data_IF_754045523908
#
_entry.id   IF_754045523908
#
_cell.length_a   1.000
_cell.length_b   1.000
_cell.length_c   1.000
_cell.angle_alpha   90.00
_cell.angle_beta   90.00
_cell.angle_gamma   90.00
#
_symmetry.space_group_name_H-M   'P 1'
#
loop_
_entity.id
_entity.type
_entity.pdbx_description
1 polymer ?
#
# COMPACT_ATOMS: atom_id res chain seq x y z
N UNK A 1 64.07 27.29 14.29
CA UNK A 1 63.69 28.10 12.60
C UNK A 1 62.65 27.09 12.17
N UNK A 2 61.63 26.37 12.29
CA UNK A 2 60.29 25.66 11.60
C UNK A 2 60.50 24.63 12.64
N UNK A 3 59.66 24.38 13.26
CA UNK A 3 57.95 24.31 13.11
C UNK A 3 57.62 23.07 12.38
N UNK A 4 56.64 22.14 13.63
CA UNK A 4 55.36 21.41 12.70
C UNK A 4 55.78 20.10 12.37
N UNK A 5 54.99 18.92 12.41
CA UNK A 5 53.47 18.29 13.48
C UNK A 5 54.31 16.69 13.09
N UNK A 6 53.92 15.80 14.29
CA UNK A 6 53.16 14.50 14.29
C UNK A 6 52.14 13.78 13.38
N UNK A 7 52.22 13.35 12.38
CA UNK A 7 50.94 12.90 11.78
C UNK A 7 50.32 11.55 12.73
N UNK A 8 49.32 11.44 13.37
CA UNK A 8 48.86 10.21 13.12
C UNK A 8 48.86 8.89 12.57
N UNK A 9 49.72 7.81 13.30
CA UNK A 9 49.10 6.48 12.45
C UNK A 9 47.75 6.21 12.07
N UNK A 10 46.92 6.06 11.40
CA UNK A 10 46.15 5.84 11.14
C UNK A 10 45.91 4.36 10.70
N UNK A 11 45.33 3.64 11.42
CA UNK A 11 45.34 1.97 11.33
C UNK A 11 44.24 1.96 9.96
N UNK A 12 45.14 1.28 8.59
CA UNK A 12 44.35 1.49 7.30
C UNK A 12 43.25 0.55 7.77
N UNK A 13 41.94 0.83 7.67
CA UNK A 13 40.77 -0.16 7.72
C UNK A 13 41.51 -1.06 6.67
N UNK A 14 41.37 -2.26 6.45
CA UNK A 14 41.60 -3.49 6.27
C UNK A 14 40.25 -3.38 4.95
N UNK A 15 40.47 -3.16 3.75
CA UNK A 15 39.68 -3.64 2.29
C UNK A 15 39.44 -4.95 2.39
N UNK A 16 38.16 -5.36 2.76
CA UNK A 16 37.61 -6.80 2.34
C UNK A 16 38.05 -7.01 0.96
N UNK A 17 38.37 -7.51 0.92
CA UNK A 17 39.15 -8.37 -0.45
C UNK A 17 37.93 -9.01 -1.22
N UNK A 18 37.39 -8.34 -2.32
CA UNK A 18 36.14 -8.98 -3.36
C UNK A 18 37.03 -9.78 -3.63
N UNK A 19 36.09 -11.27 -3.33
CA UNK A 19 36.30 -12.84 -4.32
C UNK A 19 36.43 -12.37 -5.76
N UNK A 20 37.52 -12.40 -6.26
CA UNK A 20 37.17 -12.09 -7.38
C UNK A 20 36.53 -13.41 -8.10
N UNK A 21 35.83 -13.17 -8.82
CA UNK A 21 34.53 -14.01 -9.27
C UNK A 21 35.30 -14.89 -10.88
N UNK A 22 35.12 -16.37 -10.90
CA UNK A 22 36.14 -16.65 -12.10
C UNK A 22 35.21 -16.30 -12.97
N UNK A 23 35.57 -15.15 -14.62
CA UNK A 23 34.78 -15.15 -15.44
C UNK A 23 34.24 -13.63 -15.71
N UNK A 24 34.16 -12.88 -14.56
CA UNK A 24 33.71 -11.37 -14.88
C UNK A 24 35.29 -10.51 -14.85
N UNK A 25 35.73 -10.43 -15.94
CA UNK A 25 36.98 -9.55 -16.10
C UNK A 25 36.57 -7.98 -15.87
N UNK A 26 35.37 -7.30 -16.34
CA UNK A 26 35.65 -5.95 -16.06
C UNK A 26 35.03 -5.71 -14.18
N UNK A 27 35.00 -7.11 -13.99
CA UNK A 27 34.51 -6.68 -12.54
C UNK A 27 32.97 -5.99 -12.09
N UNK A 28 32.53 -5.84 -13.05
CA UNK A 28 30.84 -5.30 -13.03
C UNK A 28 29.60 -6.56 -12.33
N UNK A 29 30.67 -7.60 -11.46
CA UNK A 29 29.29 -8.43 -10.69
C UNK A 29 28.60 -9.29 -11.57
N UNK A 30 28.93 -9.74 -13.03
CA UNK A 30 28.43 -10.17 -14.33
C UNK A 30 28.93 -11.20 -14.62
N UNK A 31 28.77 -11.93 -14.74
CA UNK A 31 29.95 -12.75 -15.95
C UNK A 31 28.95 -13.09 -17.22
N UNK A 32 29.09 -11.96 -18.48
CA UNK A 32 28.10 -12.38 -19.69
C UNK A 32 29.31 -11.98 -20.85
N UNK A 33 28.84 -11.50 -21.95
CA UNK A 33 28.89 -11.08 -23.35
C UNK A 33 30.25 -10.19 -23.09
N UNK A 34 29.83 -9.07 -22.87
CA UNK A 34 31.33 -7.85 -22.00
C UNK A 34 32.61 -8.43 -21.61
N UNK A 35 32.35 -8.96 -20.55
CA UNK A 35 33.71 -10.32 -20.22
C UNK A 35 34.27 -11.46 -21.70
N UNK A 36 33.49 -12.06 -21.99
CA UNK A 36 34.06 -12.60 -23.29
C UNK A 36 34.71 -11.90 -24.34
N UNK A 37 34.13 -10.33 -24.50
CA UNK A 37 34.73 -9.22 -25.44
C UNK A 37 36.30 -9.35 -24.90
N UNK A 38 36.14 -8.64 -23.55
CA UNK A 38 37.64 -8.62 -22.74
C UNK A 38 38.25 -9.60 -23.12
N UNK A 39 38.26 -11.17 -22.93
CA UNK A 39 38.94 -12.31 -23.04
C UNK A 39 39.60 -12.42 -24.35
N UNK A 40 38.37 -12.02 -25.42
CA UNK A 40 38.27 -12.31 -26.51
C UNK A 40 39.53 -11.15 -27.52
N UNK A 41 39.62 -10.15 -27.21
CA UNK A 41 41.01 -9.35 -27.21
C UNK A 41 42.23 -9.63 -27.01
N UNK A 42 42.13 -10.19 -25.98
CA UNK A 42 43.54 -10.39 -25.64
C UNK A 42 43.91 -12.20 -25.19
N UNK A 43 43.17 -12.34 -26.09
CA UNK A 43 43.68 -14.31 -26.64
C UNK A 43 44.95 -14.60 -27.14
N UNK A 44 45.74 -15.35 -26.71
CA UNK A 44 47.06 -15.74 -27.16
C UNK A 44 48.21 -14.88 -26.49
N UNK A 45 47.72 -13.85 -25.60
CA UNK A 45 48.65 -13.10 -24.81
C UNK A 45 49.58 -13.45 -23.55
N UNK A 46 50.84 -13.29 -23.25
CA UNK A 46 51.15 -12.77 -21.58
C UNK A 46 51.13 -11.58 -21.39
N UNK A 47 50.32 -11.80 -19.99
CA UNK A 47 50.25 -11.18 -19.46
C UNK A 47 50.03 -11.10 -17.86
N UNK A 48 50.23 -9.97 -16.44
CA UNK A 48 50.58 -10.05 -15.32
C UNK A 48 48.52 -9.39 -14.87
N UNK A 49 47.90 -9.05 -16.09
CA UNK A 49 46.59 -8.43 -15.53
C UNK A 49 45.57 -9.63 -15.36
N UNK A 50 45.87 -10.90 -15.10
CA UNK A 50 44.57 -11.20 -14.21
C UNK A 50 43.44 -11.80 -14.87
N UNK A 51 42.37 -11.77 -14.29
CA UNK A 51 40.90 -11.60 -14.76
C UNK A 51 40.72 -10.54 -15.67
N UNK A 52 41.35 -8.88 -14.94
CA UNK A 52 41.06 -7.81 -16.16
C UNK A 52 41.57 -7.76 -17.67
N UNK A 53 41.77 -8.73 -18.18
CA UNK A 53 42.63 -9.44 -19.17
C UNK A 53 42.09 -10.47 -19.93
N UNK A 54 41.05 -11.05 -18.94
CA UNK A 54 40.80 -12.48 -18.99
C UNK A 54 41.70 -13.65 -19.02
N UNK A 55 42.88 -13.64 -17.91
CA UNK A 55 43.05 -14.53 -17.24
C UNK A 55 42.78 -15.08 -15.99
N UNK A 56 41.55 -15.72 -16.10
CA UNK A 56 40.87 -16.31 -15.02
C UNK A 56 41.63 -17.45 -14.46
N UNK A 57 42.55 -18.05 -14.85
CA UNK A 57 43.25 -19.06 -13.64
C UNK A 57 44.81 -18.35 -13.30
N UNK A 58 44.58 -17.25 -13.69
CA UNK A 58 45.89 -16.71 -12.82
C UNK A 58 47.28 -17.46 -13.40
N UNK A 59 47.59 -17.84 -14.55
CA UNK A 59 48.95 -18.62 -14.90
C UNK A 59 49.33 -17.63 -16.10
N UNK A 60 49.16 -16.27 -16.21
CA UNK A 60 49.90 -15.61 -17.34
C UNK A 60 49.72 -15.59 -18.67
N UNK A 61 49.10 -16.59 -18.58
CA UNK A 61 48.65 -16.82 -19.77
C UNK A 61 46.95 -16.79 -20.66
N UNK A 62 46.98 -16.32 -21.35
CA UNK A 62 45.33 -15.98 -21.76
C UNK A 62 44.75 -17.15 -22.93
N UNK A 63 44.55 -18.02 -22.58
CA UNK A 63 43.93 -19.03 -23.41
C UNK A 63 42.72 -19.97 -23.87
N UNK A 64 42.70 -20.81 -24.10
CA UNK A 64 41.15 -22.07 -24.31
C UNK A 64 41.00 -22.48 -22.83
N UNK A 65 41.70 -22.25 -21.90
CA UNK A 65 41.24 -22.76 -20.59
C UNK A 65 40.32 -21.48 -19.68
N UNK A 66 41.04 -19.97 -19.97
CA UNK A 66 40.28 -19.26 -19.21
C UNK A 66 39.10 -18.99 -19.96
N UNK A 67 38.85 -19.76 -21.36
CA UNK A 67 37.24 -19.52 -22.30
C UNK A 67 36.48 -20.53 -21.30
N UNK A 68 37.49 -21.67 -21.23
CA UNK A 68 36.28 -22.79 -20.78
C UNK A 68 36.20 -22.30 -18.95
N UNK A 69 36.52 -21.28 -18.29
CA UNK A 69 36.33 -20.90 -17.04
C UNK A 69 35.27 -19.66 -17.43
N UNK A 70 35.69 -18.67 -17.84
CA UNK A 70 34.63 -17.99 -18.52
C UNK A 70 33.30 -18.79 -18.98
N UNK A 71 33.15 -19.66 -19.68
CA UNK A 71 32.12 -20.40 -20.35
C UNK A 71 31.10 -21.23 -19.36
N UNK A 72 32.25 -21.88 -18.69
CA UNK A 72 31.16 -22.37 -17.27
C UNK A 72 30.44 -21.71 -16.29
N UNK A 73 31.02 -20.18 -16.26
CA UNK A 73 30.19 -19.16 -15.72
C UNK A 73 29.28 -18.60 -15.98
N UNK A 74 29.06 -18.44 -17.50
CA UNK A 74 28.07 -17.71 -18.19
C UNK A 74 26.94 -17.05 -17.50
N UNK A 75 26.52 -16.51 -17.45
CA UNK A 75 24.95 -15.94 -16.92
C UNK A 75 25.31 -16.28 -15.39
N UNK A 76 26.60 -15.92 -14.43
CA UNK A 76 26.86 -15.83 -12.82
C UNK A 76 26.27 -14.47 -12.51
N UNK A 77 25.69 -14.19 -11.88
CA UNK A 77 25.76 -12.26 -11.27
C UNK A 77 25.93 -12.82 -10.02
N UNK A 78 27.40 -12.00 -9.29
CA UNK A 78 27.70 -12.01 -8.09
C UNK A 78 26.59 -11.30 -7.49
N UNK A 79 26.04 -11.32 -6.26
CA UNK A 79 24.99 -10.32 -5.82
C UNK A 79 25.80 -9.13 -5.10
N UNK A 80 25.47 -8.10 -5.40
CA UNK A 80 26.20 -6.64 -5.25
C UNK A 80 26.91 -7.06 -3.56
N UNK A 81 28.37 -7.33 -3.42
CA UNK A 81 28.32 -7.20 -2.35
C UNK A 81 28.20 -5.53 -1.40
N UNK A 82 26.87 -5.57 -0.80
CA UNK A 82 26.59 -4.50 -0.29
C UNK A 82 27.63 -3.71 0.61
N UNK A 83 27.89 -2.40 0.55
CA UNK A 83 28.43 -2.07 1.93
C UNK A 83 27.38 -2.35 2.92
N UNK A 84 27.63 -2.73 3.92
CA UNK A 84 26.84 -3.37 5.03
C UNK A 84 25.64 -2.45 5.67
N UNK A 85 24.55 -2.09 5.00
CA UNK A 85 23.50 -1.57 5.44
C UNK A 85 23.24 -2.48 6.62
N UNK A 86 23.13 -2.25 7.56
CA UNK A 86 22.33 -2.64 8.86
C UNK A 86 21.04 -2.24 8.73
N UNK A 87 20.07 -3.22 7.69
CA UNK A 87 19.03 -2.91 7.47
C UNK A 87 18.28 -4.50 7.31
N UNK A 88 18.03 -5.09 8.55
CA UNK A 88 16.59 -5.54 9.02
C UNK A 88 15.92 -4.40 9.26
N UNK A 89 15.29 -3.73 8.27
CA UNK A 89 14.57 -2.58 9.51
C UNK A 89 13.79 -3.03 11.16
N UNK A 90 14.94 -2.26 11.73
CA UNK A 90 14.41 -2.19 13.11
C UNK A 90 12.93 -2.31 13.53
N UNK A 91 12.26 -2.65 13.91
CA UNK A 91 10.80 -2.57 14.01
C UNK A 91 10.41 -1.58 13.77
N UNK A 92 9.46 -0.95 12.92
CA UNK A 92 9.52 0.45 12.34
C UNK A 92 8.55 1.05 14.00
N UNK A 93 9.28 2.02 14.54
CA UNK A 93 8.28 2.21 15.42
C UNK A 93 6.82 2.85 15.15
N UNK A 94 5.66 2.93 15.65
CA UNK A 94 4.60 3.12 15.81
C UNK A 94 4.78 4.61 15.12
N UNK A 95 4.16 4.69 13.97
CA UNK A 95 3.84 6.08 13.23
C UNK A 95 3.31 6.78 13.88
N UNK A 96 4.11 7.89 13.87
CA UNK A 96 3.28 9.25 15.06
C UNK A 96 3.08 10.45 14.05
N UNK A 97 3.33 10.47 12.76
CA UNK A 97 2.90 11.32 12.00
C UNK A 97 3.34 10.86 10.41
N UNK A 98 1.99 11.73 9.32
CA UNK A 98 2.37 11.39 8.24
C UNK A 98 3.54 10.93 7.61
N UNK A 99 4.08 10.23 6.93
CA UNK A 99 5.13 10.29 6.36
C UNK A 99 4.89 11.17 4.77
N UNK A 100 6.25 11.54 4.69
CA UNK A 100 6.46 12.64 3.08
C UNK A 100 7.70 12.32 2.80
N UNK A 101 7.52 11.24 1.33
CA UNK A 101 8.44 10.28 0.80
C UNK A 101 9.76 12.04 0.34
N UNK A 102 10.67 11.78 -0.18
CA UNK A 102 11.65 12.43 -0.11
C UNK A 102 12.60 12.33 -1.65
N UNK A 103 11.99 11.21 -2.66
CA UNK A 103 12.97 11.01 -3.46
C UNK A 103 12.04 11.66 -5.14
N UNK A 104 12.05 10.70 -6.45
CA UNK A 104 11.77 11.77 -7.25
C UNK A 104 10.07 11.73 -7.09
N UNK A 105 9.18 12.91 -8.07
CA UNK A 105 8.06 13.13 -8.13
C UNK A 105 7.52 12.65 -9.90
N UNK A 106 6.60 11.68 -9.70
CA UNK A 106 6.33 11.03 -10.75
C UNK A 106 4.69 11.88 -11.33
N UNK A 107 4.28 12.79 -12.05
CA UNK A 107 3.42 13.84 -12.60
C UNK A 107 2.66 12.93 -13.73
N UNK A 108 1.09 12.19 -13.26
CA UNK A 108 0.38 11.93 -13.91
C UNK A 108 -0.61 13.23 -14.06
N UNK A 109 -1.56 13.05 -15.46
CA UNK A 109 -2.23 13.88 -15.72
C UNK A 109 -3.30 13.61 -16.60
N UNK A 110 -4.37 14.09 -16.86
CA UNK A 110 -5.06 14.25 -17.92
C UNK A 110 -6.13 13.18 -17.25
N UNK A 111 -7.60 13.20 -18.39
CA UNK A 111 -8.54 11.60 -18.47
C UNK A 111 -8.16 10.62 -18.95
N UNK A 112 -7.66 9.37 -18.32
CA UNK A 112 -7.33 8.49 -18.88
C UNK A 112 -8.68 7.07 -19.16
N UNK A 113 -8.28 6.02 -19.48
CA UNK A 113 -9.04 4.92 -19.61
C UNK A 113 -8.33 4.07 -19.58
N UNK A 114 -7.18 3.99 -19.54
CA UNK A 114 -5.90 3.08 -19.32
C UNK A 114 -5.82 2.51 -18.23
N UNK A 115 -5.54 1.46 -17.61
CA UNK A 115 -4.77 1.01 -16.30
C UNK A 115 -3.29 1.91 -16.16
N UNK A 116 -2.88 2.36 -15.21
CA UNK A 116 -1.58 2.67 -15.14
C UNK A 116 -0.61 1.71 -14.57
N UNK A 117 0.28 0.64 -14.66
CA UNK A 117 0.89 0.10 -14.36
C UNK A 117 2.65 0.15 -14.05
N UNK A 118 3.42 0.16 -13.02
CA UNK A 118 4.34 0.08 -13.07
C UNK A 118 5.20 -0.61 -12.50
N UNK A 119 5.97 -1.58 -12.66
CA UNK A 119 7.27 -2.78 -12.42
C UNK A 119 7.54 -2.28 -11.26
N UNK A 120 8.17 -1.63 -11.57
CA UNK A 120 9.66 -1.03 -10.77
C UNK A 120 9.82 0.68 -10.32
N UNK A 121 9.73 0.92 -9.51
CA UNK A 121 9.32 2.12 -8.91
C UNK A 121 10.68 2.55 -7.72
N UNK A 122 11.55 3.52 -8.03
CA UNK A 122 12.63 4.53 -7.45
C UNK A 122 12.33 4.72 -5.57
N UNK A 123 13.02 4.80 -4.84
CA UNK A 123 12.84 4.46 -3.48
C UNK A 123 12.41 6.13 -3.18
N UNK A 124 11.06 6.07 -2.36
CA UNK A 124 10.96 7.46 -2.50
C UNK A 124 9.54 8.20 -3.01
N UNK A 125 9.90 7.73 -3.99
CA UNK A 125 8.67 8.07 -5.61
C UNK A 125 7.60 8.76 -4.66
N UNK A 126 7.40 9.99 -4.96
CA UNK A 126 5.94 10.58 -5.35
C UNK A 126 5.22 10.56 -6.59
N UNK A 127 4.16 9.38 -6.52
CA UNK A 127 3.31 9.92 -7.79
C UNK A 127 1.76 10.98 -7.15
N UNK A 128 2.74 11.91 -8.28
CA UNK A 128 1.49 13.40 -7.87
C UNK A 128 0.42 13.18 -9.12
N UNK A 129 -0.94 12.68 -8.27
CA UNK A 129 -2.12 12.36 -9.42
C UNK A 129 -3.09 13.47 -9.37
N UNK A 130 -2.32 14.82 -8.71
CA UNK A 130 -3.83 15.76 -8.43
C UNK A 130 -4.60 15.68 -9.63
N UNK A 131 -3.92 15.70 -11.27
CA UNK A 131 -4.69 16.55 -12.08
C UNK A 131 -4.76 14.93 -12.88
N UNK A 132 -4.86 14.00 -12.44
CA UNK A 132 -5.11 12.41 -13.17
C UNK A 132 -6.47 12.01 -12.32
N UNK A 133 -6.99 11.46 -13.94
CA UNK A 133 -8.27 11.20 -13.67
C UNK A 133 -8.80 9.72 -14.15
N UNK A 134 -8.96 8.77 -13.93
CA UNK A 134 -9.09 7.30 -14.62
C UNK A 134 -10.94 6.87 -14.64
N UNK A 135 -11.06 6.82 -15.61
CA UNK A 135 -12.45 5.81 -15.82
C UNK A 135 -11.94 4.15 -16.60
N UNK A 136 -10.91 3.91 -15.71
CA UNK A 136 -10.54 2.21 -16.54
C UNK A 136 -11.13 1.56 -15.81
N UNK A 137 -11.29 1.31 -14.72
CA UNK A 137 -12.15 0.22 -14.02
C UNK A 137 -13.69 0.16 -14.44
N UNK A 138 -13.82 -1.04 -14.93
CA UNK A 138 -14.96 -1.37 -15.43
C UNK A 138 -14.78 -1.20 -16.60
N UNK A 139 -14.51 -0.17 -17.61
CA UNK A 139 -14.30 0.35 -18.93
C UNK A 139 -13.15 -0.43 -19.63
N UNK A 140 -12.34 -0.57 -19.12
CA UNK A 140 -11.18 -1.35 -19.85
C UNK A 140 -9.99 -1.91 -19.26
N UNK A 141 -10.39 -2.35 -17.86
CA UNK A 141 -9.44 -3.11 -16.82
C UNK A 141 -10.05 -3.04 -15.79
N UNK A 142 -9.63 -4.22 -14.84
CA UNK A 142 -10.41 -3.90 -13.30
C UNK A 142 -9.50 -3.40 -12.42
N UNK A 143 -8.32 -2.67 -13.18
CA UNK A 143 -7.54 -2.28 -11.85
C UNK A 143 -7.33 -0.29 -12.83
N UNK A 144 -7.24 0.53 -11.48
CA UNK A 144 -6.88 2.33 -12.27
C UNK A 144 -5.61 2.20 -12.08
N UNK A 145 -5.48 2.26 -11.42
CA UNK A 145 -3.70 2.07 -10.41
C UNK A 145 -2.48 1.66 -9.71
N UNK A 146 -1.68 0.64 -10.52
CA UNK A 146 -0.76 -0.54 -9.70
C UNK A 146 0.53 0.04 -10.12
N UNK A 147 1.53 0.15 -8.58
CA UNK A 147 3.19 0.26 -8.93
C UNK A 147 3.99 -0.35 -7.83
N UNK A 148 5.19 -0.63 -8.19
CA UNK A 148 5.92 -1.49 -6.53
C UNK A 148 5.87 -2.82 -6.98
N UNK A 149 5.40 -3.32 -7.94
CA UNK A 149 4.76 -4.60 -8.31
C UNK A 149 6.49 -5.89 -8.30
N UNK A 150 7.37 -4.85 -9.03
CA UNK A 150 8.27 -6.13 -9.06
C UNK A 150 9.74 -5.42 -8.49
N UNK A 151 9.45 -4.42 -7.95
CA UNK A 151 10.31 -3.77 -6.61
C UNK A 151 9.63 -2.93 -5.56
N UNK A 152 9.49 -3.26 -4.58
CA UNK A 152 9.10 -2.54 -3.64
C UNK A 152 9.80 -1.68 -3.14
N UNK A 153 9.72 0.39 -3.17
CA UNK A 153 10.71 1.01 -3.03
C UNK A 153 10.29 1.10 -1.27
N UNK A 154 11.43 1.77 -0.42
CA UNK A 154 11.13 1.19 0.90
C UNK A 154 10.30 3.08 0.98
N UNK A 155 9.82 3.37 0.35
CA UNK A 155 8.58 4.57 0.87
C UNK A 155 8.26 4.94 -0.37
N UNK A 156 6.90 4.51 -0.85
CA UNK A 156 6.21 5.03 -1.91
C UNK A 156 5.30 5.97 -1.28
N UNK A 157 4.79 6.63 -2.01
CA UNK A 157 3.75 8.31 -1.91
C UNK A 157 2.82 8.42 -2.79
N UNK A 158 1.82 8.26 -2.86
CA UNK A 158 0.84 8.71 -3.92
C UNK A 158 -0.19 10.24 -3.41
N UNK A 159 -0.35 11.31 -4.17
CA UNK A 159 -0.70 12.28 -3.78
C UNK A 159 -1.84 12.95 -4.96
N UNK A 160 -3.33 12.60 -4.45
CA UNK A 160 -4.36 12.97 -5.48
C UNK A 160 -5.15 11.93 -6.03
N UNK A 161 -5.54 12.10 -7.15
CA UNK A 161 -6.02 11.00 -8.22
C UNK A 161 -7.75 10.88 -8.37
N UNK A 162 -7.91 10.84 -8.93
CA UNK A 162 -9.58 10.59 -9.23
C UNK A 162 -9.74 9.68 -9.62
N UNK A 163 -10.49 8.48 -9.22
CA UNK A 163 -11.21 7.15 -10.15
C UNK A 163 -12.48 7.05 -10.17
N UNK A 164 -12.71 7.02 -11.13
CA UNK A 164 -13.99 6.92 -11.81
C UNK A 164 -14.21 5.51 -11.97
N UNK A 165 -15.01 4.98 -11.53
CA UNK A 165 -15.51 3.17 -11.61
C UNK A 165 -16.39 3.19 -12.34
N UNK A 166 -16.82 2.53 -13.23
CA UNK A 166 -18.10 2.02 -13.97
C UNK A 166 -18.75 0.62 -14.11
N UNK A 167 -18.06 0.16 -12.92
CA UNK A 167 -18.52 -1.41 -12.20
C UNK A 167 -20.41 -1.21 -12.74
N UNK A 168 -21.06 -2.39 -13.33
CA UNK A 168 -22.47 -2.23 -13.52
C UNK A 168 -23.19 -2.35 -12.07
N UNK A 169 -24.28 -1.01 -11.71
CA UNK A 169 -24.62 -0.83 -10.32
C UNK A 169 -25.77 -2.55 -10.24
N UNK A 170 -26.24 -2.78 -11.60
CA UNK A 170 -26.85 -4.08 -11.54
C UNK A 170 -26.51 -5.60 -10.70
N UNK A 171 -24.94 -5.14 -11.17
CA UNK A 171 -24.08 -6.67 -10.36
C UNK A 171 -24.55 -6.58 -9.02
N UNK A 172 -24.47 -8.24 -8.96
CA UNK A 172 -24.72 -8.71 -7.75
C UNK A 172 -22.79 -9.21 -7.01
N UNK A 173 -22.66 -9.44 -5.82
CA UNK A 173 -21.35 -9.27 -5.24
C UNK A 173 -20.73 -10.09 -5.75
N UNK A 174 -21.40 -11.31 -6.41
CA UNK A 174 -20.38 -12.89 -7.05
C UNK A 174 -19.89 -12.21 -8.11
N UNK A 175 -20.51 -11.75 -8.69
CA UNK A 175 -20.10 -10.93 -10.20
C UNK A 175 -18.76 -9.52 -9.88
N UNK A 176 -19.91 -8.96 -9.07
CA UNK A 176 -18.27 -8.24 -9.01
C UNK A 176 -17.11 -8.56 -7.99
N UNK A 177 -17.11 -9.44 -7.42
CA UNK A 177 -16.02 -10.27 -6.69
C UNK A 177 -14.81 -11.05 -7.58
N UNK A 178 -15.88 -11.42 -8.58
CA UNK A 178 -14.92 -12.28 -9.90
C UNK A 178 -14.34 -11.21 -10.77
N UNK A 179 -14.95 -10.26 -11.27
CA UNK A 179 -14.23 -9.13 -11.58
C UNK A 179 -13.38 -8.74 -11.05
N UNK A 180 -12.83 -8.82 -9.58
CA UNK A 180 -11.70 -8.39 -9.40
C UNK A 180 -10.95 -7.05 -9.21
N UNK A 181 -10.54 -6.69 -8.91
CA UNK A 181 -9.41 -5.22 -8.90
C UNK A 181 -10.19 -3.69 -8.16
N UNK A 182 -9.64 -3.17 -8.00
CA UNK A 182 -9.51 -1.87 -7.27
C UNK A 182 -9.09 -0.52 -7.82
N UNK A 183 -9.59 0.20 -6.99
CA UNK A 183 -8.79 1.85 -7.53
C UNK A 183 -7.31 1.33 -7.37
N UNK A 184 -6.60 1.66 -6.09
CA UNK A 184 -4.96 1.71 -5.91
C UNK A 184 -4.73 0.48 -5.19
N UNK A 185 -3.60 -0.29 -6.25
CA UNK A 185 -2.86 -1.33 -5.60
C UNK A 185 -1.51 -1.04 -5.40
N UNK A 186 -0.97 -0.73 -4.36
CA UNK A 186 0.43 -0.08 -4.03
C UNK A 186 1.50 -0.90 -3.04
N UNK A 187 2.56 -1.36 -3.94
CA UNK A 187 3.39 -1.86 -3.08
C UNK A 187 4.91 -1.68 -2.60
N UNK A 188 4.76 -1.44 -1.22
CA UNK A 188 5.94 -0.99 -0.87
C UNK A 188 7.02 -1.96 0.42
N UNK A 189 8.09 -1.55 0.65
CA UNK A 189 8.84 -2.08 1.88
C UNK A 189 9.07 -1.83 3.34
N UNK A 190 8.39 -0.59 3.37
CA UNK A 190 8.20 0.51 4.21
C UNK A 190 7.42 1.64 4.72
N UNK A 191 7.45 2.49 3.73
CA UNK A 191 5.89 3.63 4.17
C UNK A 191 5.51 3.40 3.11
N UNK A 192 3.77 2.97 3.24
CA UNK A 192 3.09 3.51 2.14
C UNK A 192 2.02 4.48 2.22
N UNK A 193 2.03 5.37 1.43
CA UNK A 193 1.54 6.59 2.06
C UNK A 193 0.47 7.45 0.93
N UNK A 194 -0.84 7.45 1.38
CA UNK A 194 -1.98 8.34 0.16
C UNK A 194 -2.07 9.22 1.13
N UNK A 195 -2.61 10.42 0.02
CA UNK A 195 -2.99 11.34 0.57
C UNK A 195 -4.03 12.23 -0.93
N UNK A 196 -5.23 12.74 -0.27
CA UNK A 196 -6.71 13.12 -1.12
C UNK A 196 -6.96 12.68 -2.64
N UNK A 197 -6.95 10.84 -2.20
CA UNK A 197 -7.38 10.71 -3.02
C UNK A 197 -9.00 10.68 -3.39
N UNK A 198 -9.49 10.80 -4.72
CA UNK A 198 -11.21 10.31 -4.56
C UNK A 198 -11.70 8.87 -5.40
N UNK A 199 -12.00 7.99 -4.60
CA UNK A 199 -12.51 6.73 -5.27
C UNK A 199 -13.81 6.11 -5.47
N UNK A 200 -14.44 6.23 -6.32
CA UNK A 200 -15.92 6.04 -6.91
C UNK A 200 -16.05 4.81 -7.60
N UNK A 201 -17.52 3.84 -7.07
CA UNK A 201 -17.76 2.32 -7.99
C UNK A 201 -16.52 1.59 -8.41
N UNK A 202 -15.60 1.16 -7.52
CA UNK A 202 -14.81 -0.04 -7.80
C UNK A 202 -15.12 -1.60 -6.56
N UNK A 203 -14.50 -2.38 -6.89
CA UNK A 203 -14.42 -3.30 -5.96
C UNK A 203 -13.66 -2.74 -4.72
N UNK A 204 -12.46 -3.24 -4.84
CA UNK A 204 -11.51 -2.97 -3.89
C UNK A 204 -11.27 -1.24 -3.90
N UNK A 205 -11.33 -0.37 -2.85
CA UNK A 205 -10.78 0.58 -2.71
C UNK A 205 -9.28 0.93 -2.67
N UNK A 206 -8.88 0.82 -1.98
CA UNK A 206 -6.75 0.76 -1.71
C UNK A 206 -6.25 -0.63 -1.35
N UNK A 207 -5.83 -1.22 -1.92
CA UNK A 207 -4.76 -2.45 -1.05
C UNK A 207 -3.16 -2.27 -1.24
N UNK A 208 -2.73 -1.61 -0.15
CA UNK A 208 -1.67 -1.42 0.49
C UNK A 208 -0.97 -2.71 0.25
N UNK A 209 0.68 -3.21 0.21
CA UNK A 209 0.96 -4.45 0.14
C UNK A 209 2.36 -4.21 0.58
N UNK A 210 2.71 -5.00 1.16
CA UNK A 210 4.05 -5.39 1.31
C UNK A 210 4.73 -5.86 0.37
N UNK A 211 6.09 -5.54 -0.05
CA UNK A 211 6.96 -6.10 -1.11
C UNK A 211 7.41 -7.51 -0.18
N UNK A 212 7.39 -8.96 -0.84
CA UNK A 212 7.72 -10.65 -0.21
C UNK A 212 8.74 -10.47 0.50
N UNK A 213 9.73 -9.59 0.05
CA UNK A 213 11.13 -9.58 0.40
C UNK A 213 11.31 -8.87 1.78
N UNK A 214 10.33 -8.26 2.36
CA UNK A 214 10.12 -7.42 3.08
C UNK A 214 9.23 -7.61 3.64
N UNK A 215 8.63 -8.78 4.46
CA UNK A 215 7.57 -8.58 4.91
C UNK A 215 7.58 -8.30 6.58
N UNK A 216 6.51 -7.81 7.44
CA UNK A 216 6.16 -7.26 8.41
C UNK A 216 7.35 -5.68 8.67
N UNK A 217 7.24 -5.22 7.73
CA UNK A 217 7.88 -3.35 7.63
C UNK A 217 6.89 -2.62 7.36
N UNK A 218 6.15 -2.93 6.34
CA UNK A 218 5.12 -1.48 5.86
C UNK A 218 4.06 -1.31 7.16
N UNK A 219 4.02 0.09 6.68
CA UNK A 219 3.06 0.71 7.46
C UNK A 219 2.55 1.61 6.00
N UNK A 220 1.08 1.13 6.42
CA UNK A 220 0.20 1.79 5.54
C UNK A 220 -0.15 3.45 5.97
N UNK A 221 -0.47 4.40 5.60
CA UNK A 221 -0.70 5.85 6.02
C UNK A 221 -1.63 6.09 4.92
N UNK A 222 -3.19 6.93 5.30
CA UNK A 222 -4.47 7.22 4.34
C UNK A 222 -4.72 8.60 5.05
N UNK A 223 -5.09 9.25 4.66
CA UNK A 223 -5.35 11.20 4.92
C UNK A 223 -5.67 11.50 4.02
N UNK A 224 -7.14 12.47 3.95
CA UNK A 224 -8.07 13.45 3.14
C UNK A 224 -8.61 12.43 1.94
N UNK A 225 -8.98 11.43 2.36
CA UNK A 225 -9.62 10.35 0.66
C UNK A 225 -10.68 10.40 1.10
N UNK A 226 -11.47 10.58 -0.15
CA UNK A 226 -13.16 10.12 0.06
C UNK A 226 -13.17 9.27 -1.08
N UNK A 227 -13.99 8.15 -0.29
CA UNK A 227 -14.26 6.88 -1.11
C UNK A 227 -16.30 6.58 -0.94
N UNK A 228 -16.62 5.99 -1.77
CA UNK A 228 -17.90 6.10 -2.17
C UNK A 228 -18.15 5.04 -3.22
N UNK A 229 -19.39 4.17 -2.84
CA UNK A 229 -19.82 2.90 -4.26
C UNK A 229 -18.62 1.51 -3.99
N UNK A 230 -17.60 1.83 -2.82
CA UNK A 230 -17.07 0.98 -2.90
C UNK A 230 -17.72 -0.76 -2.71
N UNK A 231 -17.23 -2.02 -3.19
CA UNK A 231 -18.17 -2.94 -3.63
C UNK A 231 -17.61 -4.39 -2.78
N UNK A 232 -16.48 -4.38 -2.25
CA UNK A 232 -16.16 -4.73 -0.78
C UNK A 232 -15.13 -4.42 0.05
N UNK A 233 -13.80 -4.14 -0.17
CA UNK A 233 -13.05 -3.83 1.17
C UNK A 233 -12.45 -2.45 0.68
N UNK A 234 -13.14 -1.18 1.10
CA UNK A 234 -12.33 0.25 1.08
C UNK A 234 -10.61 0.09 1.28
N UNK A 235 -9.94 -0.79 2.06
CA UNK A 235 -8.70 -0.55 2.59
C UNK A 235 -9.00 -1.72 2.64
N UNK A 236 -8.11 -2.74 1.46
CA UNK A 236 -7.66 -4.02 1.39
C UNK A 236 -6.81 -4.63 2.00
N UNK A 237 -6.38 -4.21 3.45
CA UNK A 237 -4.97 -4.85 4.24
C UNK A 237 -4.62 -6.03 4.55
N UNK A 238 -4.58 -7.22 3.41
CA UNK A 238 -4.55 -8.31 3.17
C UNK A 238 -2.51 -8.98 3.78
N UNK A 239 -2.06 -7.87 3.66
CA UNK A 239 -0.21 -7.93 4.23
C UNK A 239 -0.46 -7.62 6.23
N UNK A 240 -1.46 -7.38 6.73
CA UNK A 240 -1.58 -6.58 7.70
C UNK A 240 -0.73 -5.83 8.23
N UNK A 241 -0.46 -4.51 7.83
CA UNK A 241 0.50 -3.31 8.11
C UNK A 241 -0.38 -2.52 8.59
N UNK A 242 1.01 -1.82 9.92
CA UNK A 242 0.14 -0.77 10.74
C UNK A 242 0.07 0.10 9.87
N UNK A 243 -0.68 1.08 11.31
CA UNK A 243 -0.62 2.61 10.69
C UNK A 243 -1.75 3.40 10.56
N UNK A 244 -2.09 4.03 10.01
CA UNK A 244 -3.12 4.99 10.47
C UNK A 244 -4.27 5.77 9.42
N UNK A 245 -5.37 5.88 9.61
CA UNK A 245 -6.61 6.44 8.62
C UNK A 245 -6.81 7.71 9.14
N UNK A 246 -6.24 9.08 8.99
CA UNK A 246 -7.07 10.05 8.94
C UNK A 246 -8.49 10.81 8.12
N UNK A 247 -8.70 11.58 8.78
CA UNK A 247 -9.60 13.01 8.23
C UNK A 247 -10.36 12.32 6.60
N UNK A 248 -10.31 11.28 6.65
CA UNK A 248 -10.84 10.89 5.68
C UNK A 248 -12.85 10.04 5.71
N UNK A 249 -13.51 10.35 4.48
CA UNK A 249 -14.72 10.28 4.40
C UNK A 249 -14.56 8.67 3.59
N UNK A 250 -15.62 7.76 3.62
CA UNK A 250 -16.09 6.63 3.67
C UNK A 250 -18.01 6.53 3.20
N UNK A 251 -18.27 6.88 2.24
CA UNK A 251 -20.16 7.83 2.21
C UNK A 251 -20.28 6.23 1.35
N UNK A 252 -20.68 5.58 1.99
CA UNK A 252 -21.27 4.54 1.36
C UNK A 252 -20.46 3.50 0.64
N UNK A 253 -19.47 2.31 1.59
CA UNK A 253 -19.05 1.66 1.21
C UNK A 253 -19.43 0.05 1.66
N UNK A 254 -19.44 -1.23 1.31
CA UNK A 254 -19.21 -2.05 1.99
C UNK A 254 -18.81 -3.17 2.94
N UNK A 255 -17.54 -2.52 2.80
CA UNK A 255 -16.43 -2.89 3.91
C UNK A 255 -15.60 -1.53 4.12
N UNK A 256 -15.02 -1.14 5.52
CA UNK A 256 -14.42 -0.35 5.74
C UNK A 256 -12.91 -0.63 5.46
N UNK A 257 -12.75 -1.46 6.07
CA UNK A 257 -11.14 -1.89 6.83
C UNK A 257 -11.26 -3.63 6.64
N UNK A 258 -10.19 -4.04 5.54
CA UNK A 258 -10.28 -5.52 5.91
C UNK A 258 -8.43 -5.79 6.25
N UNK A 259 -8.59 -7.07 7.40
CA UNK A 259 -7.16 -7.08 7.66
C UNK A 259 -7.41 -9.16 7.49
N UNK A 260 -7.81 -9.87 6.19
CA UNK A 260 -8.04 -11.43 5.71
C UNK A 260 -6.90 -11.05 4.57
N UNK A 261 -6.42 -12.22 4.95
CA UNK A 261 -5.23 -12.66 4.22
C UNK A 261 -6.71 -13.91 3.10
N UNK A 262 -5.77 -14.03 1.91
CA UNK A 262 -7.10 -14.27 0.91
C UNK A 262 -6.82 -15.78 1.23
N UNK A 263 -8.05 -16.89 0.83
CA UNK A 263 -7.98 -18.28 1.06
C UNK A 263 -6.93 -19.20 0.66
N UNK A 264 -6.48 -19.80 1.94
CA UNK A 264 -5.74 -20.97 1.46
C UNK A 264 -4.43 -21.31 1.57
N UNK A 265 -3.59 -19.83 1.99
CA UNK A 265 -2.59 -19.96 2.61
C UNK A 265 -1.94 -19.99 4.12
N UNK A 266 -0.87 -20.13 4.48
CA UNK A 266 0.27 -19.55 5.97
C UNK A 266 -0.57 -18.23 5.88
N UNK A 267 -1.16 -17.91 7.20
CA UNK A 267 -1.82 -16.73 7.63
C UNK A 267 -0.54 -15.48 7.86
N UNK A 268 -0.67 -14.48 6.65
CA UNK A 268 0.31 -13.16 7.28
C UNK A 268 -0.74 -12.64 8.62
N UNK A 269 0.22 -12.27 9.24
CA UNK A 269 0.61 -12.47 10.74
C UNK A 269 1.44 -10.83 11.30
N UNK A 270 1.01 -10.37 12.21
CA UNK A 270 2.10 -9.11 13.10
C UNK A 270 2.94 -9.77 12.79
N UNK A 271 4.25 -9.27 12.42
CA UNK A 271 5.19 -9.34 12.82
C UNK A 271 6.17 -9.02 13.99
N UNK A 272 7.41 -9.84 14.84
CA UNK A 272 7.86 -9.87 15.87
C UNK A 272 8.17 -8.14 15.94
N UNK A 273 7.68 -6.91 16.90
CA UNK A 273 8.43 -5.61 17.31
C UNK A 273 7.64 -4.58 16.06
N UNK A 274 6.67 -5.35 15.64
CA UNK A 274 5.52 -3.92 14.76
C UNK A 274 4.51 -3.64 15.59
N UNK A 275 3.99 -2.45 15.29
CA UNK A 275 2.88 -1.66 16.25
C UNK A 275 1.66 -2.56 15.90
N UNK A 276 1.29 -2.62 17.35
CA UNK A 276 -0.18 -3.71 17.64
C UNK A 276 -1.25 -2.69 17.62
N UNK A 277 -1.41 -1.33 16.15
CA UNK A 277 -2.94 -0.40 16.57
C UNK A 277 -2.66 -0.17 14.97
N UNK A 278 -3.85 -0.45 14.42
CA UNK A 278 -4.31 1.00 13.86
C UNK A 278 -4.86 1.89 14.04
N UNK A 279 -4.68 3.13 13.35
CA UNK A 279 -5.40 4.49 13.87
C UNK A 279 -6.12 4.86 13.06
N UNK A 280 -8.03 5.37 13.70
CA UNK A 280 -8.51 5.77 13.33
C UNK A 280 -8.83 6.95 13.53
N UNK A 281 -8.40 8.45 12.70
CA UNK A 281 -8.67 9.76 13.61
C UNK A 281 -9.70 10.26 13.01
N UNK A 282 -10.33 11.04 13.01
CA UNK A 282 -11.46 11.75 12.31
C UNK A 282 -11.88 11.39 11.30
N UNK A 283 -12.29 10.04 11.01
CA UNK A 283 -12.63 9.71 9.87
C UNK A 283 -14.45 8.98 10.02
N UNK A 284 -14.75 9.36 8.94
CA UNK A 284 -16.10 9.42 8.51
C UNK A 284 -16.83 7.93 7.81
N UNK A 285 -17.29 7.05 8.51
CA UNK A 285 -17.57 5.97 7.67
C UNK A 285 -18.73 5.54 7.65
N UNK A 286 -19.80 5.64 6.69
CA UNK A 286 -20.94 4.70 6.66
C UNK A 286 -21.43 3.78 5.63
N UNK A 287 -21.72 2.73 5.85
CA UNK A 287 -22.20 1.31 5.20
C UNK A 287 -23.07 1.77 3.95
N UNK A 288 -23.20 1.15 3.00
CA UNK A 288 -24.50 1.01 2.24
C UNK A 288 -24.26 -0.40 1.77
N UNK A 289 -25.31 -0.25 0.54
CA UNK A 289 -25.69 -1.81 0.06
C UNK A 289 -25.21 -1.44 -1.30
N UNK A 290 -24.20 -1.55 -1.09
CA UNK A 290 -23.10 -1.76 -2.58
C UNK A 290 -23.74 -2.53 -4.21
N UNK A 291 -24.06 -3.59 -3.74
CA UNK A 291 -24.07 -4.72 -4.65
C UNK A 291 -25.73 -4.92 -4.60
N UNK A 292 -26.69 -5.54 -6.01
CA UNK A 292 -27.72 -5.19 -6.47
C UNK A 292 -27.99 -6.38 -5.84
N UNK A 293 -27.39 -7.43 -5.27
CA UNK A 293 -28.16 -8.76 -5.23
C UNK A 293 -26.46 -9.91 -4.57
N UNK A 294 -26.89 -11.12 -4.17
CA UNK A 294 -25.72 -11.89 -3.34
C UNK A 294 -25.12 -11.68 -2.18
N UNK A 295 -25.30 -10.52 -1.86
CA UNK A 295 -24.87 -9.83 -0.76
C UNK A 295 -25.50 -8.91 -0.43
N UNK A 296 -26.89 -8.05 -0.92
CA UNK A 296 -27.32 -7.35 -0.95
C UNK A 296 -27.77 -6.30 0.30
N UNK A 297 -26.96 -6.98 1.42
CA UNK A 297 -26.92 -6.19 2.75
C UNK A 297 -25.58 -5.61 2.68
N UNK A 298 -25.12 -4.44 3.37
CA UNK A 298 -24.64 -3.74 3.66
C UNK A 298 -23.14 -4.94 4.31
N UNK A 299 -22.23 -5.14 4.56
CA UNK A 299 -20.70 -5.76 5.35
C UNK A 299 -20.63 -5.00 6.35
N UNK A 300 -19.27 -4.67 7.08
CA UNK A 300 -19.10 -4.62 7.87
C UNK A 300 -18.10 -3.29 8.41
N UNK A 301 -17.79 -2.96 9.43
CA UNK A 301 -16.70 -1.99 9.05
C UNK A 301 -15.47 -2.33 9.31
N UNK A 302 -15.10 -3.33 9.99
CA UNK A 302 -13.83 -4.01 10.55
C UNK A 302 -13.99 -6.10 10.03
N UNK A 303 -13.34 -6.37 8.90
CA UNK A 303 -13.06 -7.65 8.33
C UNK A 303 -11.76 -8.46 8.89
N UNK A 304 -12.02 -8.85 10.32
CA UNK A 304 -11.32 -9.43 10.68
C UNK A 304 -10.64 -11.04 10.41
N UNK A 305 -9.46 -11.50 10.32
CA UNK A 305 -8.89 -12.54 10.24
C UNK A 305 -9.94 -14.01 11.25
N UNK A 306 -10.61 -14.51 11.06
CA UNK A 306 -11.06 -15.55 11.59
C UNK A 306 -10.41 -16.73 12.50
N UNK A 307 -9.30 -16.84 11.56
CA UNK A 307 -8.44 -18.51 11.47
C UNK A 307 -7.37 -18.07 12.56
N UNK A 308 -7.38 -17.46 13.60
CA UNK A 308 -6.33 -17.71 15.03
C UNK A 308 -5.30 -16.96 14.91
N UNK A 309 -5.88 -16.09 13.59
CA UNK A 309 -4.08 -14.83 13.40
C UNK A 309 -4.68 -13.79 14.83
N UNK A 310 -3.72 -13.15 14.65
CA UNK A 310 -3.44 -11.92 15.70
C UNK A 310 -3.77 -10.93 14.68
N UNK A 311 -4.69 -10.07 14.46
CA UNK A 311 -5.19 -8.71 13.89
C UNK A 311 -4.42 -7.81 14.95
N UNK A 312 -4.79 -6.44 14.10
CA UNK A 312 -4.15 -5.11 14.74
C UNK A 312 -5.55 -4.80 15.68
N UNK A 313 -4.90 -4.22 16.99
CA UNK A 313 -5.75 -3.75 17.81
C UNK A 313 -6.43 -2.33 17.15
N UNK A 314 -7.51 -1.49 17.55
CA UNK A 314 -7.65 -0.48 16.99
C UNK A 314 -7.62 0.51 18.19
N UNK A 315 -7.41 1.68 17.62
CA UNK A 315 -7.11 2.96 18.64
C UNK A 315 -7.79 3.97 17.40
N UNK A 316 -9.15 4.31 17.67
CA UNK A 316 -10.37 5.51 17.10
C UNK A 316 -10.57 6.52 17.76
N UNK A 317 -10.32 8.04 17.35
CA UNK A 317 -10.41 8.71 17.67
C UNK A 317 -11.42 9.61 17.44
N UNK A 318 -12.19 10.56 17.58
CA UNK A 318 -13.15 11.33 16.76
C UNK A 318 -13.77 11.19 15.73
N UNK A 319 -14.18 10.10 15.53
CA UNK A 319 -14.81 9.07 14.53
C UNK A 319 -16.31 9.12 14.65
N UNK A 320 -16.67 8.64 13.48
CA UNK A 320 -18.27 8.66 13.56
C UNK A 320 -18.38 7.25 12.29
N UNK A 321 -19.03 6.34 12.79
CA UNK A 321 -18.88 5.00 12.14
C UNK A 321 -20.70 4.94 12.13
N UNK A 322 -21.35 5.05 10.87
CA UNK A 322 -22.81 4.90 10.54
C UNK A 322 -23.48 3.71 9.73
N UNK A 323 -24.68 3.22 10.09
CA UNK A 323 -25.45 2.50 8.77
C UNK A 323 -26.63 2.60 8.88
N UNK A 324 -27.29 1.75 7.97
CA UNK A 324 -28.78 2.12 7.74
C UNK A 324 -29.32 0.57 7.74
N UNK A 325 -30.80 0.57 7.80
CA UNK A 325 -31.04 -0.63 7.51
C UNK A 325 -31.27 -1.35 6.16
N UNK A 326 -31.51 -2.56 5.68
CA UNK A 326 -31.91 -3.66 7.25
C UNK A 326 -30.36 -3.89 7.27
N UNK A 327 -30.72 -5.13 8.50
CA UNK A 327 -29.32 -6.16 9.22
C UNK A 327 -28.06 -6.29 8.33
N UNK A 328 -27.08 -6.26 8.80
CA UNK A 328 -25.77 -6.39 8.34
C UNK A 328 -26.01 -7.59 7.53
N UNK A 329 -25.17 -7.85 6.70
CA UNK A 329 -25.19 -8.99 5.98
C UNK A 329 -24.82 -10.15 6.35
N UNK A 330 -23.65 -10.06 7.36
CA UNK A 330 -23.01 -11.27 8.36
C UNK A 330 -23.67 -10.80 9.61
N UNK A 331 -25.21 -11.22 9.99
CA UNK A 331 -25.67 -10.48 11.28
C UNK A 331 -25.26 -9.51 12.31
N UNK A 332 -26.00 -9.26 13.08
CA UNK A 332 -25.33 -7.69 13.46
C UNK A 332 -24.33 -7.62 14.72
N UNK A 333 -23.22 -8.91 14.53
CA UNK A 333 -22.04 -9.07 15.30
C UNK A 333 -20.96 -8.50 14.16
N UNK A 334 -21.49 -8.62 12.96
CA UNK A 334 -20.27 -7.83 11.91
C UNK A 334 -20.49 -5.96 12.03
N UNK A 335 -21.11 -5.62 12.90
CA UNK A 335 -21.04 -4.02 13.53
C UNK A 335 -20.25 -3.78 14.90
N UNK A 336 -19.79 -5.14 15.54
CA UNK A 336 -18.96 -5.08 16.59
C UNK A 336 -17.18 -4.54 15.99
N UNK A 337 -17.53 -3.87 17.09
CA UNK A 337 -15.85 -3.09 17.24
C UNK A 337 -15.27 -4.66 17.30
N UNK A 338 -13.65 -4.56 16.78
CA UNK A 338 -12.67 -5.81 17.43
C UNK A 338 -12.70 -5.69 19.13
N UNK A 339 -12.12 -6.90 19.35
CA UNK A 339 -12.16 -6.95 20.97
C UNK A 339 -10.31 -6.00 20.79
N UNK A 340 -10.51 -5.24 22.42
CA UNK A 340 -8.81 -4.35 22.29
C UNK A 340 -9.07 -3.35 21.98
N UNK A 341 -10.55 -2.55 20.97
CA UNK A 341 -10.68 -1.15 20.43
C UNK A 341 -10.51 -0.40 21.49
N UNK A 342 -9.95 1.00 21.74
CA UNK A 342 -9.34 1.95 22.36
C UNK A 342 -10.23 2.69 21.64
N UNK A 343 -11.05 3.16 22.72
CA UNK A 343 -11.74 5.05 21.85
C UNK A 343 -11.16 6.31 22.77
N UNK A 344 -10.94 7.29 21.91
CA UNK A 344 -10.38 8.24 22.39
C UNK A 344 -10.89 9.55 22.03
N UNK A 345 -11.64 10.67 23.01
CA UNK A 345 -12.16 11.99 22.44
C UNK A 345 -13.78 10.94 21.74
N UNK A 346 -14.53 11.84 21.29
CA UNK A 346 -16.21 11.88 20.73
C UNK A 346 -16.17 10.92 20.01
N UNK A 347 -16.92 9.91 19.89
CA UNK A 347 -16.71 8.94 19.01
C UNK A 347 -18.54 8.08 18.88
N UNK A 348 -18.68 8.23 17.40
CA UNK A 348 -20.22 7.91 17.24
C UNK A 348 -20.51 6.95 16.89
N UNK A 349 -21.52 5.69 16.90
CA UNK A 349 -22.01 4.97 16.14
C UNK A 349 -23.62 5.70 15.70
N UNK A 350 -23.92 5.94 14.34
CA UNK A 350 -25.06 6.27 14.14
C UNK A 350 -25.64 5.14 13.06
N UNK A 351 -27.45 4.90 13.96
CA UNK A 351 -28.11 4.00 13.00
C UNK A 351 -29.29 5.07 12.17
N UNK A 352 -28.85 4.63 11.17
CA UNK A 352 -29.40 5.69 10.56
C UNK A 352 -31.29 5.36 10.09
N UNK A 353 -31.53 4.32 10.12
CA UNK A 353 -32.96 3.28 10.23
C UNK A 353 -33.94 3.62 11.49
N UNK A 354 -34.99 2.95 11.27
CA UNK A 354 -36.20 2.65 11.98
C UNK A 354 -35.47 2.72 13.83
N UNK A 355 -35.76 3.69 14.85
CA UNK A 355 -35.50 3.41 16.07
C UNK A 355 -35.80 2.09 16.59
N UNK A 356 -34.61 1.81 17.66
CA UNK A 356 -34.88 0.56 18.23
C UNK A 356 -34.33 -0.75 17.05
N UNK A 357 -33.93 -0.34 15.95
CA UNK A 357 -33.36 -1.02 14.48
C UNK A 357 -32.26 -2.23 15.17
N UNK A 358 -31.32 -1.14 15.82
CA UNK A 358 -29.91 -1.48 15.95
C UNK A 358 -29.79 -2.42 17.13
N UNK A 359 -29.11 -3.71 17.07
CA UNK A 359 -28.67 -5.05 17.69
C UNK A 359 -27.29 -4.73 17.78
N UNK A 360 -26.20 -4.55 17.45
CA UNK A 360 -24.90 -4.57 17.44
C UNK A 360 -24.83 -4.01 19.14
N UNK A 361 -23.21 -4.37 19.55
CA UNK A 361 -23.04 -3.85 20.44
C UNK A 361 -22.67 -2.49 20.63
N UNK A 362 -22.71 -1.82 21.40
CA UNK A 362 -22.69 -0.66 21.88
C UNK A 362 -21.29 -0.10 22.86
N UNK A 363 -19.74 0.22 22.33
CA UNK A 363 -18.75 0.23 23.13
C UNK A 363 -18.47 1.31 24.24
N UNK A 364 -18.63 0.84 25.49
CA UNK A 364 -18.67 1.89 26.80
C UNK A 364 -17.66 3.18 26.51
N UNK A 365 -18.54 4.49 26.46
CA UNK A 365 -17.55 5.90 26.08
C UNK A 365 -18.24 6.59 24.37
N UNK A 366 -18.67 5.46 23.76
CA UNK A 366 -19.01 5.79 22.27
C UNK A 366 -20.76 6.36 22.21
N UNK A 367 -21.01 7.55 21.73
CA UNK A 367 -21.88 8.14 21.95
C UNK A 367 -22.57 7.46 20.45
N UNK A 368 -24.08 6.62 20.98
CA UNK A 368 -25.15 6.22 20.00
C UNK A 368 -25.75 6.97 19.82
N UNK A 369 -26.52 7.42 18.54
CA UNK A 369 -27.92 8.38 18.23
C UNK A 369 -28.56 7.31 16.68
N UNK A 370 -30.01 7.29 16.74
CA UNK A 370 -30.52 6.53 16.10
C UNK A 370 -31.96 7.72 15.32
N UNK A 371 -32.09 6.79 14.22
CA UNK A 371 -33.50 8.02 13.31
C UNK A 371 -32.98 8.97 13.19
N UNK A 372 -33.87 9.93 13.05
CA UNK A 372 -33.50 11.46 12.53
C UNK A 372 -32.27 12.18 13.47
N UNK A 373 -31.87 12.17 14.46
CA UNK A 373 -30.96 12.81 15.37
C UNK A 373 -29.47 11.70 14.69
N UNK A 374 -29.68 10.94 14.19
CA UNK A 374 -28.51 10.03 13.57
C UNK A 374 -28.66 10.82 12.09
N UNK A 375 -29.16 10.77 11.41
CA UNK A 375 -29.70 11.19 10.14
C UNK A 375 -28.99 12.90 10.10
N UNK A 376 -29.89 13.54 10.66
CA UNK A 376 -28.87 14.74 11.16
C UNK A 376 -27.68 14.90 11.37
N UNK A 377 -27.19 14.41 12.59
CA UNK A 377 -25.87 13.85 12.69
C UNK A 377 -24.76 13.17 11.31
N UNK A 378 -25.09 12.61 10.69
CA UNK A 378 -24.21 12.15 9.16
C UNK A 378 -23.99 13.49 8.67
N UNK A 379 -25.18 13.81 7.75
CA UNK A 379 -25.39 14.34 7.10
C UNK A 379 -24.75 16.07 7.36
N UNK A 380 -24.36 16.60 8.37
CA UNK A 380 -24.10 17.48 8.88
C UNK A 380 -22.26 16.99 9.26
N UNK A 381 -21.87 15.89 9.31
CA UNK A 381 -20.67 15.55 9.71
C UNK A 381 -20.20 15.59 7.96
N UNK A 382 -20.62 14.25 7.81
CA UNK A 382 -20.38 14.33 5.75
C UNK A 382 -20.30 15.52 5.75
N UNK A 383 -21.17 16.81 5.12
CA UNK A 383 -21.22 18.40 4.89
C UNK A 383 -20.16 18.91 5.36
N UNK A 384 -19.53 18.78 6.41
CA UNK A 384 -18.78 19.65 6.87
C UNK A 384 -17.33 18.82 6.35
N UNK A 385 -16.87 17.78 6.00
CA UNK A 385 -15.79 17.21 5.89
C UNK A 385 -15.68 17.49 4.14
N UNK A 386 -16.90 17.54 3.54
CA UNK A 386 -16.60 17.69 2.02
C UNK A 386 -16.55 19.05 1.72
N UNK A 387 -16.86 20.18 2.77
CA UNK A 387 -16.81 21.25 2.79
C UNK A 387 -15.38 21.91 3.01
N UNK A 388 -14.71 21.20 4.14
CA UNK A 388 -13.15 21.79 4.54
C UNK A 388 -11.95 21.17 3.44
N UNK A 389 -12.74 20.22 2.89
CA UNK A 389 -11.83 19.29 1.61
C UNK A 389 -12.38 19.95 0.17
N UNK A 390 -12.82 20.90 -0.13
CA UNK A 390 -12.66 21.60 -1.14
C UNK A 390 -14.25 21.14 -2.32
N UNK A 391 -14.60 20.32 -1.61
CA UNK A 391 -15.86 19.52 -2.48
C UNK A 391 -17.29 20.56 -1.82
N UNK A 392 -18.50 20.22 -2.97
CA UNK A 392 -19.50 21.22 -2.72
C UNK A 392 -20.47 19.67 -1.74
N UNK A 393 -21.08 20.76 -0.88
CA UNK A 393 -21.85 19.76 0.21
C UNK A 393 -22.99 19.22 -0.46
N UNK A 394 -23.75 18.21 -0.19
CA UNK A 394 -24.63 17.07 -0.30
C UNK A 394 -25.98 17.82 -0.25
N UNK A 395 -26.65 17.54 -0.62
CA UNK A 395 -28.28 17.92 -0.18
C UNK A 395 -28.74 16.68 0.87
N UNK A 396 -29.15 16.86 2.31
CA UNK A 396 -29.21 16.46 3.12
C UNK A 396 -30.21 14.99 3.42
N UNK A 397 -31.13 15.12 2.30
CA UNK A 397 -31.98 13.61 2.14
C UNK A 397 -31.42 13.10 1.15
N UNK A 398 -29.88 13.51 0.54
CA UNK A 398 -29.14 12.66 -0.05
C UNK A 398 -28.66 11.46 0.54
N UNK A 399 -29.31 10.25 0.14
CA UNK A 399 -28.53 9.06 1.02
C UNK A 399 -27.85 7.86 -0.47
N UNK A 400 -27.72 8.10 -1.23
CA UNK A 400 -27.14 7.67 -2.00
C UNK A 400 -25.80 7.62 -2.67
N UNK A 401 -25.09 6.94 -2.39
CA UNK A 401 -23.87 7.33 -2.59
C UNK A 401 -22.98 7.63 -3.76
N UNK A 402 -23.95 6.49 -4.65
CA UNK A 402 -23.75 6.15 -5.96
C UNK A 402 -24.18 7.75 -7.04
N UNK A 403 -24.69 8.44 -6.37
CA UNK A 403 -25.26 9.54 -7.42
C UNK A 403 -24.05 10.33 -7.02
N UNK A 404 -23.30 10.29 -6.13
CA UNK A 404 -21.87 11.31 -5.75
C UNK A 404 -21.04 11.98 -7.13
N UNK A 405 -20.63 13.35 -7.30
CA UNK A 405 -19.80 13.57 -8.43
C UNK A 405 -18.46 12.95 -8.28
N UNK A 406 -17.57 13.09 -9.34
CA UNK A 406 -16.60 11.93 -9.03
C UNK A 406 -15.40 13.55 -9.66
N UNK A 407 -15.03 14.22 -8.76
CA UNK A 407 -14.43 15.40 -8.81
C UNK A 407 -13.55 15.58 -8.08
N UNK A 408 -12.15 16.10 -9.37
CA UNK A 408 -10.95 16.46 -7.62
C UNK A 408 -11.29 17.20 -6.77
N UNK A 409 -11.31 17.57 -5.74
CA UNK A 409 -10.89 18.36 -4.22
C UNK A 409 -10.24 19.63 -5.22
N UNK A 410 -11.27 21.20 -4.96
CA UNK A 410 -10.84 22.30 -5.68
C UNK A 410 -9.68 22.58 -4.68
#
# INVERSE_FOLDING_TARGET
>A
MALFIPYLVFAGKSAATQVATPGDANNDGRVDGIDYVIWFNNYGQISQGGSSVGDFNNDTKIDGVDYVIWFNNYGFVVPPSSPTPSKIPTSTPAPSSFHSCTGPVVTLSGIVDQYYRVGTVVNGTTYDLRSWYSNAVGVTSSMAFKVGLDNGPLDLCVKGGVVNGHIDPTWDWATTHNFGGGGLETWSSRYDSMELVRIHNVEDGWKPREFPEFGNTGIMQMRYAYMTGIRDDSIENDDFMPGFVEDSLFDGVDTFLSEQNQSGGIPTTLGPGEDLNIRVTRSYIRLYSTNSSGKSNPGRWFKWQPRGTQNHNLVITDSVFATHGPSPRDGWSALNFPEGTTFVGTNYILWLGTPGGYKAVIPSGVIFLEGQPAQDKWSQTRNTWLTAHGYDPRPVDDWNPMDDPVVAPR
#
